data_IF_983458723309
#
_entry.id   IF_983458723309
#
_cell.length_a   1.000
_cell.length_b   1.000
_cell.length_c   1.000
_cell.angle_alpha   90.00
_cell.angle_beta   90.00
_cell.angle_gamma   90.00
#
_symmetry.space_group_name_H-M   'P 1'
#
loop_
_entity.id
_entity.type
_entity.pdbx_description
1 polymer ?
#
# COMPACT_ATOMS: atom_id res chain seq x y z
N UNK A 1 -8.20 -29.46 1.05
CA UNK A 1 -6.93 -29.56 1.54
C UNK A 1 -5.86 -27.77 2.17
N UNK A 2 -5.92 -27.35 3.24
CA UNK A 2 -5.11 -25.98 3.29
C UNK A 2 -3.78 -26.11 3.65
N UNK A 3 -3.23 -25.46 2.80
CA UNK A 3 -1.78 -25.04 3.13
C UNK A 3 -1.74 -24.74 4.57
N UNK A 4 -0.15 -25.84 4.98
CA UNK A 4 0.43 -25.26 6.20
C UNK A 4 1.52 -24.24 5.85
N UNK A 5 1.73 -22.94 6.98
CA UNK A 5 3.11 -22.79 7.33
C UNK A 5 4.24 -23.07 6.30
N UNK A 6 5.22 -22.52 5.98
CA UNK A 6 5.06 -21.00 5.28
C UNK A 6 4.39 -21.09 3.60
N UNK A 7 4.02 -22.28 3.41
CA UNK A 7 3.43 -22.84 2.49
C UNK A 7 1.86 -21.86 1.59
N UNK A 8 1.45 -21.35 3.25
CA UNK A 8 -0.15 -20.79 2.90
C UNK A 8 0.06 -19.14 2.21
N UNK A 9 -0.91 -18.69 1.50
CA UNK A 9 -1.23 -17.49 0.89
C UNK A 9 -0.88 -16.45 1.76
N UNK A 10 -1.96 -16.36 3.17
CA UNK A 10 -1.55 -15.77 4.33
C UNK A 10 -0.62 -15.49 4.56
N UNK A 11 0.86 -16.71 5.08
CA UNK A 11 2.09 -16.67 5.66
C UNK A 11 3.54 -15.72 4.84
N UNK A 12 2.60 -15.71 3.31
CA UNK A 12 3.47 -14.50 2.59
C UNK A 12 3.18 -13.36 2.54
N UNK A 13 2.25 -12.85 3.31
CA UNK A 13 1.28 -11.48 2.87
C UNK A 13 2.48 -10.85 3.94
N UNK A 14 2.88 -9.37 3.62
CA UNK A 14 3.50 -8.30 3.94
C UNK A 14 2.36 -7.30 3.86
N UNK A 15 2.19 -6.77 5.14
CA UNK A 15 0.81 -5.48 4.88
C UNK A 15 1.80 -4.35 5.70
N UNK A 16 2.46 -5.06 6.86
CA UNK A 16 3.31 -3.44 7.77
C UNK A 16 4.21 -2.87 6.32
N UNK A 17 4.33 -1.66 6.59
CA UNK A 17 5.02 -0.93 5.95
C UNK A 17 6.54 -1.00 6.56
N UNK A 18 6.69 -1.21 8.17
CA UNK A 18 8.09 -1.85 7.94
C UNK A 18 8.51 -3.02 7.52
N UNK A 19 8.15 -4.02 7.16
CA UNK A 19 8.03 -5.09 6.66
C UNK A 19 8.45 -4.95 5.55
N UNK A 20 7.30 -3.89 4.33
CA UNK A 20 7.18 -3.70 3.06
C UNK A 20 9.18 -2.84 2.99
N UNK A 21 8.82 -1.68 3.79
CA UNK A 21 10.17 -0.93 3.46
C UNK A 21 11.56 -1.99 4.09
N UNK A 22 11.71 -3.09 4.70
CA UNK A 22 12.93 -4.14 4.64
C UNK A 22 13.14 -4.68 3.44
N UNK A 23 11.81 -5.13 2.72
CA UNK A 23 11.80 -5.73 1.31
C UNK A 23 12.27 -4.64 0.43
N UNK A 24 11.76 -3.83 -0.08
CA UNK A 24 12.34 -2.67 -0.94
C UNK A 24 13.87 -2.24 -0.83
N UNK A 25 14.39 -2.55 0.38
CA UNK A 25 16.26 -2.23 0.68
C UNK A 25 17.00 -3.68 0.15
N UNK A 26 16.40 -4.80 1.09
CA UNK A 26 16.36 -6.36 0.73
C UNK A 26 15.25 -6.98 0.46
N UNK A 27 15.03 -7.90 -0.68
CA UNK A 27 14.00 -8.53 -0.87
C UNK A 27 14.25 -9.91 -0.11
N UNK A 28 14.90 -9.86 -0.08
CA UNK A 28 15.24 -11.43 0.61
C UNK A 28 14.73 -11.01 2.52
N UNK A 29 15.05 -10.16 3.47
CA UNK A 29 14.92 -9.61 4.77
C UNK A 29 13.68 -10.37 5.16
N UNK A 30 12.43 -10.16 4.29
CA UNK A 30 11.17 -10.71 5.05
C UNK A 30 10.57 -12.27 4.01
N UNK A 31 11.20 -12.46 3.19
CA UNK A 31 11.21 -13.48 2.33
C UNK A 31 11.38 -14.57 2.34
N UNK A 32 10.70 -15.59 2.71
CA UNK A 32 10.89 -17.31 2.77
C UNK A 32 11.39 -17.69 1.34
N UNK A 33 11.13 -17.55 0.66
CA UNK A 33 11.20 -18.12 -1.03
C UNK A 33 12.10 -16.61 -1.69
N UNK A 34 13.27 -17.07 -2.37
CA UNK A 34 13.38 -16.24 -3.20
C UNK A 34 13.42 -15.58 -4.50
N UNK A 35 12.67 -16.78 -4.94
CA UNK A 35 12.49 -16.68 -6.05
C UNK A 35 10.97 -16.32 -5.91
N UNK A 36 10.27 -16.21 -5.19
CA UNK A 36 8.60 -15.91 -5.65
C UNK A 36 8.50 -14.38 -5.04
N UNK A 37 7.70 -13.37 -5.93
CA UNK A 37 7.28 -12.42 -5.31
C UNK A 37 6.74 -12.06 -4.36
N UNK A 38 7.46 -11.26 -3.08
CA UNK A 38 6.40 -10.72 -2.05
C UNK A 38 5.12 -10.77 -2.54
N UNK A 39 4.36 -10.97 -1.72
CA UNK A 39 2.52 -10.81 -1.71
C UNK A 39 2.41 -9.42 -1.07
N UNK A 40 2.13 -7.81 -1.61
CA UNK A 40 2.28 -7.07 -0.69
C UNK A 40 1.00 -6.35 -0.66
N UNK A 41 0.48 -6.33 0.31
CA UNK A 41 -1.40 -5.59 1.31
C UNK A 41 -1.28 -4.58 1.24
N UNK A 42 -2.08 -4.12 1.00
CA UNK A 42 -2.27 -2.38 1.56
C UNK A 42 -3.45 -2.48 2.49
N UNK A 43 -3.85 -1.68 3.75
CA UNK A 43 -4.30 -2.17 4.75
C UNK A 43 -3.89 -0.68 6.10
N UNK A 44 -4.47 -0.87 7.26
CA UNK A 44 -4.58 -0.07 8.30
C UNK A 44 -3.25 -0.28 8.42
N UNK A 45 -2.09 -0.59 8.56
CA UNK A 45 -0.78 -0.34 9.20
C UNK A 45 0.30 -0.57 7.89
N UNK A 46 -0.19 -0.26 6.55
CA UNK A 46 0.64 0.26 5.68
C UNK A 46 1.45 1.37 5.46
N UNK A 47 2.31 1.62 4.90
CA UNK A 47 3.23 2.76 5.31
C UNK A 47 3.55 3.24 3.62
N UNK A 48 4.02 4.10 3.52
CA UNK A 48 4.23 4.95 2.37
C UNK A 48 5.54 3.96 1.13
N UNK A 49 6.32 2.89 2.07
CA UNK A 49 6.75 1.93 1.55
C UNK A 49 5.59 0.80 0.39
N UNK A 50 4.55 0.10 0.92
CA UNK A 50 3.93 0.16 0.27
C UNK A 50 3.70 0.10 -0.62
N UNK A 51 2.97 1.59 -1.27
CA UNK A 51 2.47 2.45 -2.28
C UNK A 51 3.67 2.49 -3.11
N UNK A 52 4.61 2.84 -2.51
CA UNK A 52 6.62 2.72 -3.13
C UNK A 52 6.58 1.17 -4.40
N UNK A 53 6.38 0.35 -3.38
CA UNK A 53 6.49 -1.05 -3.92
C UNK A 53 5.90 -1.02 -5.42
N UNK A 54 4.22 -0.55 -4.83
CA UNK A 54 3.30 -0.95 -6.03
C UNK A 54 3.94 -0.08 -7.04
N UNK A 55 4.26 1.30 -7.20
CA UNK A 55 4.04 1.99 -8.12
C UNK A 55 6.05 1.67 -8.76
N UNK A 56 6.90 1.37 -7.81
CA UNK A 56 8.21 1.23 -8.72
C UNK A 56 8.62 -0.10 -8.78
N UNK A 57 8.16 -1.02 -8.38
CA UNK A 57 8.20 -2.28 -8.40
C UNK A 57 7.40 -3.02 -9.51
N UNK A 58 5.62 -2.78 -8.79
CA UNK A 58 5.35 -3.77 -9.71
C UNK A 58 4.39 -2.97 -10.74
N UNK A 59 4.33 -1.55 -11.17
CA UNK A 59 3.95 -0.84 -12.25
C UNK A 59 4.67 0.22 -13.06
N UNK A 60 5.75 0.27 -12.53
CA UNK A 60 7.19 1.01 -12.75
C UNK A 60 7.07 2.19 -13.43
N UNK A 61 6.70 2.91 -12.72
CA UNK A 61 6.34 4.16 -12.65
C UNK A 61 6.18 5.08 -11.34
N UNK A 62 7.65 5.44 -11.20
CA UNK A 62 7.69 5.61 -9.92
C UNK A 62 6.94 7.08 -9.39
N UNK A 63 6.70 7.53 -8.26
CA UNK A 63 6.06 8.69 -8.01
C UNK A 63 6.55 9.97 -7.30
N UNK A 64 6.58 11.13 -6.94
CA UNK A 64 7.24 11.99 -5.78
C UNK A 64 6.52 11.28 -3.87
N UNK A 65 7.29 11.68 -3.63
CA UNK A 65 7.10 11.27 -1.97
C UNK A 65 5.83 12.04 -1.46
N UNK A 66 5.47 12.84 -1.75
CA UNK A 66 4.49 13.60 -1.51
C UNK A 66 3.19 12.84 -1.84
N UNK A 67 3.01 12.23 -2.84
CA UNK A 67 2.26 11.38 -3.87
C UNK A 67 1.82 10.40 -2.61
N UNK A 68 2.89 9.70 -2.56
CA UNK A 68 2.78 8.09 -1.74
C UNK A 68 2.49 7.96 -0.48
N UNK A 69 2.72 9.71 0.27
CA UNK A 69 1.89 9.80 1.68
C UNK A 69 0.68 9.89 1.39
N UNK A 70 0.17 10.28 0.46
CA UNK A 70 -0.86 11.42 0.36
C UNK A 70 -1.81 9.84 -0.05
N UNK A 71 -1.46 9.04 -0.79
CA UNK A 71 -2.14 7.66 -1.46
C UNK A 71 -1.69 6.86 -0.01
N UNK A 72 -0.91 6.34 0.16
CA UNK A 72 -0.89 5.76 1.71
C UNK A 72 -2.03 6.24 2.77
N UNK A 73 -2.62 7.41 2.91
CA UNK A 73 -3.16 7.79 4.14
C UNK A 73 -4.79 7.64 3.46
N UNK A 74 -5.25 7.96 1.95
CA UNK A 74 -6.58 7.44 1.29
C UNK A 74 -6.70 6.21 1.54
N UNK A 75 -5.61 5.21 1.28
CA UNK A 75 -5.95 3.69 1.72
C UNK A 75 -6.19 3.17 3.07
N UNK A 76 -5.59 4.05 3.83
CA UNK A 76 -5.25 3.65 5.41
C UNK A 76 -7.02 4.15 5.80
N UNK A 77 -7.45 5.07 5.29
CA UNK A 77 -8.59 5.28 5.59
C UNK A 77 -9.89 4.31 4.65
N UNK A 78 -9.54 4.72 3.65
CA UNK A 78 -10.76 3.48 3.27
C UNK A 78 -10.52 2.11 4.09
N UNK A 79 -9.52 1.36 4.07
CA UNK A 79 -8.96 0.31 4.94
C UNK A 79 -9.65 0.29 6.07
N UNK A 80 -9.43 1.24 6.78
CA UNK A 80 -10.47 1.66 7.94
C UNK A 80 -11.89 1.42 8.23
N UNK A 81 -12.17 1.87 7.24
CA UNK A 81 -13.91 1.94 7.30
C UNK A 81 -14.24 0.51 6.60
N UNK A 82 -13.94 -0.30 5.67
CA UNK A 82 -14.10 -1.21 5.28
C UNK A 82 -13.44 -2.53 5.98
N UNK A 83 -12.98 -2.13 7.19
CA UNK A 83 -12.43 -3.16 7.92
C UNK A 83 -11.86 -4.30 7.32
N UNK A 84 -10.95 -4.13 5.92
CA UNK A 84 -10.26 -5.08 5.28
C UNK A 84 -9.17 -4.32 4.85
N UNK A 85 -8.30 -5.38 4.22
CA UNK A 85 -7.07 -5.10 3.42
C UNK A 85 -6.93 -5.36 2.42
N UNK A 86 -6.50 -4.47 0.93
CA UNK A 86 -6.46 -4.84 -0.37
C UNK A 86 -5.10 -5.59 -0.82
N UNK A 87 -5.56 -6.05 -1.79
CA UNK A 87 -4.50 -6.44 -2.56
C UNK A 87 -4.07 -5.86 -3.44
N UNK A 88 -3.04 -5.65 -4.48
CA UNK A 88 -2.64 -5.07 -5.29
C UNK A 88 -3.54 -4.36 -6.42
N UNK A 89 -3.94 -5.64 -6.99
CA UNK A 89 -5.19 -5.45 -7.93
C UNK A 89 -6.37 -4.55 -7.25
N UNK A 90 -6.72 -5.03 -6.30
CA UNK A 90 -7.91 -4.09 -5.81
C UNK A 90 -7.56 -2.67 -5.82
N UNK A 91 -6.26 -2.31 -5.62
CA UNK A 91 -5.69 -1.08 -5.30
C UNK A 91 -5.25 -0.53 -6.75
N UNK A 92 -5.33 -1.18 -7.87
CA UNK A 92 -5.39 -1.02 -8.92
C UNK A 92 -6.79 -0.61 -9.31
N UNK A 93 -7.78 -1.17 -9.10
CA UNK A 93 -9.05 -1.76 -9.58
C UNK A 93 -9.59 0.20 -8.74
N UNK A 94 -9.46 0.81 -7.83
CA UNK A 94 -9.72 1.52 -6.81
C UNK A 94 -8.97 2.68 -7.45
N UNK A 95 -7.87 2.93 -8.23
CA UNK A 95 -7.17 3.68 -8.93
C UNK A 95 -7.92 3.99 -10.10
N UNK A 96 -8.36 3.06 -10.77
CA UNK A 96 -8.83 3.15 -12.44
C UNK A 96 -10.26 3.87 -12.26
N UNK A 97 -11.04 3.13 -11.17
CA UNK A 97 -12.24 4.06 -10.91
C UNK A 97 -12.42 5.65 -10.52
N UNK A 98 -11.07 6.10 -10.27
CA UNK A 98 -10.99 7.27 -9.81
C UNK A 98 -11.18 7.52 -8.44
N UNK A 99 -11.62 6.15 -7.86
CA UNK A 99 -12.10 6.90 -6.23
C UNK A 99 -10.77 7.46 -5.26
N UNK A 100 -9.33 7.08 -5.63
CA UNK A 100 -8.36 7.10 -5.12
C UNK A 100 -7.74 8.66 -5.59
N UNK A 101 -8.02 9.04 -6.92
CA UNK A 101 -7.87 10.39 -7.36
C UNK A 101 -8.50 11.25 -6.63
N UNK A 102 -10.39 10.75 -6.63
CA UNK A 102 -11.37 11.97 -6.21
C UNK A 102 -10.91 12.26 -4.27
N UNK A 103 -10.45 11.29 -3.94
CA UNK A 103 -9.76 11.44 -1.96
C UNK A 103 -8.56 12.24 -2.51
N UNK A 104 -7.60 12.03 -3.30
CA UNK A 104 -6.17 13.14 -3.11
C UNK A 104 -6.71 14.59 -3.59
N UNK A 105 -7.68 14.66 -4.46
CA UNK A 105 -8.33 16.06 -4.69
C UNK A 105 -8.95 16.35 -3.09
N UNK A 106 -9.74 15.94 -2.66
CA UNK A 106 -10.44 16.18 -1.24
C UNK A 106 -9.66 16.83 -0.36
N UNK A 107 -8.41 15.55 -0.07
CA UNK A 107 -7.74 15.64 1.01
C UNK A 107 -6.86 16.93 0.69
N UNK A 108 -6.03 17.24 -0.03
CA UNK A 108 -5.99 18.69 -0.52
C UNK A 108 -6.31 19.43 -0.26
N UNK A 109 -7.47 19.43 -0.97
CA UNK A 109 -9.00 20.77 -0.10
C UNK A 109 -8.97 21.24 1.10
N UNK A 110 -8.96 20.33 2.01
CA UNK A 110 -8.84 20.27 3.59
C UNK A 110 -7.92 20.62 4.32
N UNK A 111 -6.49 20.21 3.43
CA UNK A 111 -4.92 20.94 4.03
C UNK A 111 -4.95 22.39 3.80
N UNK A 112 -5.77 22.84 2.87
CA UNK A 112 -5.44 24.23 2.49
C UNK A 112 -6.56 24.59 3.28
N UNK A 113 -7.44 24.37 3.66
CA UNK A 113 -8.13 25.30 4.45
C UNK A 113 -7.74 25.23 6.23
N UNK A 114 -7.55 24.52 6.94
CA UNK A 114 -6.93 24.13 8.04
C UNK A 114 -5.62 25.01 8.23
N UNK A 115 -4.67 25.53 6.78
CA UNK A 115 -3.39 26.64 6.76
C UNK A 115 -4.34 27.86 6.85
N UNK A 116 -5.17 28.21 6.86
CA UNK A 116 -5.77 29.55 6.92
C UNK A 116 -6.64 29.90 8.34
N UNK A 117 -6.70 28.98 9.73
CA UNK A 117 -6.70 29.49 10.69
C UNK A 117 -5.81 30.86 11.47
N UNK A 118 -5.81 31.64 11.69
CA UNK A 118 -5.59 32.23 12.16
C UNK A 118 -4.53 31.92 13.81
#
# INVERSE_FOLDING_TARGET
MRANPPYSKQAQRHESGSHVHSILRDRNSYCIFPYQEPEIWFGKFSGASNVQYLFEQYLQKPLNREQYEQMRSIIKTISIQQKRSFSAEEILELLQQGILKDEIDRVGTKRTEERKKP
#
